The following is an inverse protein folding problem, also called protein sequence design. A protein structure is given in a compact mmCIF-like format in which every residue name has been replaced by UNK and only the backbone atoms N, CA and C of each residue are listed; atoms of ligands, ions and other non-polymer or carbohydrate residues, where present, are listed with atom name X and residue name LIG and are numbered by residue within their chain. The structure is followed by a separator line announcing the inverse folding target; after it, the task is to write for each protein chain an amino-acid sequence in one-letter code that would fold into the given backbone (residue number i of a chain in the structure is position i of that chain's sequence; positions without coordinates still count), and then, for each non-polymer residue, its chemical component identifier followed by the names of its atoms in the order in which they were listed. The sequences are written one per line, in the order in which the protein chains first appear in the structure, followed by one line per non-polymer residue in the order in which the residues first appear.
data_IF_219435895472
#
_entry.id   IF_219435895472
#
_cell.length_a   1.000
_cell.length_b   1.000
_cell.length_c   1.000
_cell.angle_alpha   90.00
_cell.angle_beta   90.00
_cell.angle_gamma   90.00
#
_symmetry.space_group_name_H-M   'P 1'
#
loop_
_entity.id
_entity.type
_entity.pdbx_description
1 polymer ?
#
# COMPACT_ATOMS: atom_id res chain seq x y z
N UNK A 1 -11.79 4.39 -14.78
CA UNK A 1 -10.22 4.60 -14.10
C UNK A 1 -10.53 3.87 -12.28
N UNK A 2 -9.36 3.25 -11.82
CA UNK A 2 -10.02 2.58 -10.48
C UNK A 2 -9.18 3.40 -9.66
N UNK A 3 -9.86 3.70 -8.30
CA UNK A 3 -9.72 4.81 -7.06
C UNK A 3 -9.30 3.34 -5.96
N UNK A 4 -7.69 3.26 -5.25
CA UNK A 4 -7.80 2.59 -4.26
C UNK A 4 -7.64 3.26 -3.14
N UNK A 5 -8.30 3.07 -2.10
CA UNK A 5 -8.31 4.07 -0.58
C UNK A 5 -8.08 3.34 0.47
N UNK A 6 -6.85 2.95 1.31
CA UNK A 6 -6.41 2.67 2.20
C UNK A 6 -6.24 3.64 3.71
N UNK A 7 -6.83 2.77 4.48
CA UNK A 7 -7.38 2.82 5.72
C UNK A 7 -5.66 2.32 6.31
N UNK A 8 -5.02 3.02 6.65
CA UNK A 8 -3.45 2.70 7.31
C UNK A 8 -3.78 2.39 8.80
N UNK A 9 -4.61 2.96 9.28
CA UNK A 9 -4.86 2.76 10.66
C UNK A 9 -5.11 1.03 11.40
N UNK A 10 -4.80 0.42 12.33
CA UNK A 10 -5.07 -0.72 12.47
C UNK A 10 -6.45 -0.84 13.57
N UNK A 11 -7.22 0.93 13.53
CA UNK A 11 -8.58 1.18 13.87
C UNK A 11 -9.81 1.23 13.18
N UNK A 12 -10.81 0.39 12.86
CA UNK A 12 -11.26 0.54 11.71
C UNK A 12 -12.51 1.14 11.72
N UNK A 13 -12.76 2.12 12.81
CA UNK A 13 -13.99 2.69 12.82
C UNK A 13 -13.56 4.32 13.80
N UNK A 14 -12.06 4.94 13.18
CA UNK A 14 -11.39 5.69 14.16
C UNK A 14 -11.61 7.02 13.01
N UNK A 15 -11.07 8.30 13.56
CA UNK A 15 -10.83 9.13 12.65
C UNK A 15 -10.15 9.17 11.44
N UNK A 16 -9.34 7.80 11.44
CA UNK A 16 -9.12 7.93 9.72
C UNK A 16 -9.97 7.00 8.58
N UNK A 17 -10.55 6.22 9.70
CA UNK A 17 -11.52 5.71 8.89
C UNK A 17 -12.56 6.33 8.43
N UNK A 18 -12.97 7.27 8.89
CA UNK A 18 -14.09 8.25 8.96
C UNK A 18 -13.40 9.54 7.59
N UNK A 19 -12.32 9.72 7.50
CA UNK A 19 -11.43 10.54 6.41
C UNK A 19 -12.12 9.60 5.11
N UNK A 20 -11.33 8.34 5.19
CA UNK A 20 -11.42 7.43 4.09
C UNK A 20 -12.97 7.61 3.34
N UNK A 21 -13.64 7.09 4.18
CA UNK A 21 -15.44 7.38 3.94
C UNK A 21 -15.52 9.01 3.28
N UNK A 22 -15.21 9.18 3.67
CA UNK A 22 -15.35 11.01 2.83
C UNK A 22 -14.69 11.27 1.69
N UNK A 23 -13.47 10.90 1.46
CA UNK A 23 -12.84 11.00 0.20
C UNK A 23 -13.44 10.14 -0.81
N UNK A 24 -13.94 8.69 -0.42
CA UNK A 24 -14.43 7.82 -1.29
C UNK A 24 -15.54 8.31 -1.42
N UNK A 25 -17.08 8.81 -0.92
CA UNK A 25 -18.10 9.47 -1.42
C UNK A 25 -17.61 10.47 -2.00
N UNK A 26 -16.81 11.58 -2.14
CA UNK A 26 -16.17 12.29 -3.18
C UNK A 26 -15.78 12.32 -4.29
N UNK A 27 -14.87 11.02 -4.08
CA UNK A 27 -14.27 10.50 -5.50
C UNK A 27 -15.38 9.41 -6.16
N UNK A 28 -16.24 8.87 -5.57
CA UNK A 28 -17.09 8.01 -6.16
C UNK A 28 -17.60 8.13 -7.43
N UNK A 29 -17.87 9.51 -7.67
CA UNK A 29 -18.39 10.21 -9.50
C UNK A 29 -17.49 10.53 -10.12
N UNK A 30 -16.32 9.88 -9.82
CA UNK A 30 -15.76 10.02 -11.11
C UNK A 30 -15.11 8.65 -11.37
N UNK A 31 -14.30 7.77 -10.04
CA UNK A 31 -13.26 6.99 -10.31
C UNK A 31 -14.41 5.40 -9.83
N UNK A 32 -14.25 4.33 -10.02
CA UNK A 32 -14.43 2.95 -9.73
C UNK A 32 -13.58 2.71 -8.37
N UNK A 33 -14.03 3.70 -7.35
CA UNK A 33 -13.45 3.73 -5.84
C UNK A 33 -13.33 1.89 -5.20
N UNK A 34 -12.25 1.88 -4.52
CA UNK A 34 -12.42 0.59 -3.80
C UNK A 34 -11.54 1.12 -2.62
N UNK A 35 -12.22 1.23 -1.04
CA UNK A 35 -11.51 0.86 0.22
C UNK A 35 -11.48 -0.13 0.44
N UNK A 36 -10.07 -0.28 1.50
CA UNK A 36 -9.43 -1.64 2.19
C UNK A 36 -8.93 -1.11 3.48
N UNK A 37 -8.66 -1.85 4.35
CA UNK A 37 -8.48 -1.42 6.12
C UNK A 37 -6.58 -2.43 5.97
N UNK A 38 -5.91 -1.50 6.23
CA UNK A 38 -4.82 -2.77 6.38
C UNK A 38 -4.76 -3.26 7.74
N UNK A 39 -5.33 -3.32 8.33
CA UNK A 39 -5.75 -4.53 9.24
C UNK A 39 -6.81 -5.84 8.89
N UNK A 40 -7.06 -5.80 7.83
CA UNK A 40 -7.81 -6.76 7.27
C UNK A 40 -6.93 -7.78 6.50
N UNK A 41 -5.69 -7.37 6.65
CA UNK A 41 -4.49 -8.54 5.94
C UNK A 41 -3.75 -9.13 7.47
N UNK A 42 -3.25 -10.51 7.11
CA UNK A 42 -2.32 -10.72 7.80
C UNK A 42 -0.55 -11.26 6.80
N UNK A 43 0.95 -10.10 7.47
CA UNK A 43 1.77 -10.37 6.52
C UNK A 43 2.94 -10.09 7.73
N UNK A 44 3.70 -10.65 7.46
CA UNK A 44 5.08 -10.45 8.49
C UNK A 44 6.22 -9.32 8.17
N UNK A 45 6.91 -9.32 9.02
CA UNK A 45 7.34 -8.28 8.57
C UNK A 45 8.94 -8.45 7.55
N UNK A 46 9.28 -7.55 6.39
CA UNK A 46 10.49 -7.88 5.65
C UNK A 46 11.74 -8.46 6.33
N UNK A 47 12.05 -9.87 5.62
CA UNK A 47 13.47 -10.38 6.14
C UNK A 47 14.75 -10.10 5.36
N UNK A 48 14.52 -9.31 4.30
CA UNK A 48 15.60 -8.58 3.52
C UNK A 48 16.15 -9.74 2.67
N UNK A 49 15.77 -10.56 2.52
CA UNK A 49 16.47 -11.88 1.53
C UNK A 49 16.71 -11.31 0.14
N UNK A 50 16.31 -10.13 -0.11
CA UNK A 50 15.93 -9.71 -1.60
C UNK A 50 16.38 -10.34 -2.87
N UNK A 51 15.37 -11.58 -2.31
CA UNK A 51 14.64 -12.35 -3.77
C UNK A 51 14.04 -12.05 -4.66
N UNK A 52 12.75 -10.71 -4.18
CA UNK A 52 12.29 -9.75 -4.93
C UNK A 52 12.75 -9.16 -5.69
N UNK A 53 13.97 -8.53 -5.95
CA UNK A 53 14.67 -7.80 -6.65
C UNK A 53 15.02 -8.45 -7.91
N UNK A 54 14.99 -10.06 -8.17
CA UNK A 54 15.26 -10.78 -9.34
C UNK A 54 13.91 -11.42 -9.33
N UNK A 55 12.56 -11.54 -8.93
CA UNK A 55 11.69 -12.33 -9.14
C UNK A 55 10.14 -11.31 -9.13
N UNK A 56 10.35 -9.95 -8.93
CA UNK A 56 9.24 -9.19 -8.58
C UNK A 56 8.34 -9.63 -7.77
N UNK A 57 8.83 -10.32 -6.66
CA UNK A 57 7.58 -11.29 -5.70
C UNK A 57 7.99 -12.04 -4.76
N UNK A 58 7.40 -11.24 -3.49
CA UNK A 58 7.80 -11.99 -2.29
C UNK A 58 7.82 -13.58 -2.28
N UNK A 59 8.59 -14.13 -1.67
CA UNK A 59 8.76 -15.39 -1.44
C UNK A 59 7.88 -16.14 -0.06
N UNK A 60 7.73 -14.75 0.68
CA UNK A 60 6.88 -15.39 2.04
C UNK A 60 5.00 -15.29 1.54
N UNK A 61 4.65 -16.45 1.81
CA UNK A 61 3.56 -16.91 1.48
C UNK A 61 2.09 -16.46 2.65
N UNK A 62 2.06 -14.82 2.31
CA UNK A 62 0.96 -14.17 3.42
C UNK A 62 0.26 -12.93 2.71
N UNK A 63 -0.46 -12.48 3.15
CA UNK A 63 -1.40 -11.58 2.14
C UNK A 63 -0.84 -10.14 1.36
N UNK A 64 0.33 -9.88 1.41
CA UNK A 64 0.90 -8.89 0.74
C UNK A 64 0.47 -9.07 -0.52
N UNK A 65 0.60 -10.17 -1.27
CA UNK A 65 0.59 -10.24 -3.15
C UNK A 65 -0.99 -9.99 -3.15
N UNK A 66 -2.37 -10.14 -2.30
CA UNK A 66 -3.30 -10.03 -2.63
C UNK A 66 -3.81 -8.26 -2.40
N UNK A 67 -2.89 -7.62 -1.69
CA UNK A 67 -2.85 -6.07 -1.79
C UNK A 67 -2.15 -5.83 -2.93
N UNK A 68 -1.30 -6.40 -3.47
CA UNK A 68 -0.19 -6.34 -4.86
C UNK A 68 -1.49 -6.03 -5.99
N UNK A 69 -2.08 -7.02 -5.63
CA UNK A 69 -3.41 -6.78 -7.07
C UNK A 69 -4.06 -5.71 -6.73
N UNK A 70 -4.07 -5.20 -6.05
CA UNK A 70 -5.29 -4.04 -5.79
C UNK A 70 -4.42 -3.17 -5.89
N UNK A 71 -3.11 -2.98 -5.75
CA UNK A 71 -1.86 -1.93 -6.33
C UNK A 71 -1.99 -1.74 -7.59
N UNK A 72 -2.30 -3.12 -8.17
CA UNK A 72 -1.51 -2.97 -9.95
C UNK A 72 -3.11 -2.84 -10.33
N UNK A 73 -4.30 -3.36 -10.05
CA UNK A 73 -5.72 -2.75 -10.67
C UNK A 73 -5.93 -0.99 -10.63
N UNK A 74 -5.28 -0.38 -9.90
CA UNK A 74 -5.15 0.86 -9.24
C UNK A 74 -4.69 1.58 -10.01
N UNK A 75 -5.51 2.76 -10.76
CA UNK A 75 -4.70 3.76 -11.16
C UNK A 75 -4.69 5.02 -10.49
N UNK A 76 -4.98 5.23 -9.22
CA UNK A 76 -5.08 6.33 -7.95
C UNK A 76 -4.74 5.69 -7.21
N UNK A 77 -4.15 5.65 -6.35
CA UNK A 77 -3.93 5.22 -4.72
C UNK A 77 -4.01 6.27 -3.80
N UNK A 78 -4.50 6.23 -2.56
CA UNK A 78 -4.73 6.99 -1.20
C UNK A 78 -5.01 6.45 -0.73
N UNK A 79 -3.43 6.52 0.25
CA UNK A 79 -3.21 6.29 1.60
C UNK A 79 -3.61 7.20 2.80
N UNK A 80 -4.49 6.51 4.04
CA UNK A 80 -4.67 8.01 4.77
C UNK A 80 -4.65 7.11 6.00
N UNK A 81 -3.39 7.25 6.56
CA UNK A 81 -2.96 7.27 7.88
C UNK A 81 -3.28 8.22 9.47
N UNK A 82 -3.43 7.66 10.46
CA UNK A 82 -2.84 8.42 11.56
C UNK A 82 -1.38 8.44 11.47
N UNK A 83 -1.09 10.24 12.62
CA UNK A 83 0.07 10.33 13.33
C UNK A 83 0.57 9.40 14.89
N UNK A 84 1.05 8.54 14.66
CA UNK A 84 1.60 7.76 15.85
C UNK A 84 3.18 7.90 16.07
N UNK A 85 3.20 9.09 17.13
CA UNK A 85 4.50 9.13 17.34
C UNK A 85 5.63 10.14 16.54
N UNK A 86 4.68 10.74 15.70
CA UNK A 86 5.41 12.12 14.47
C UNK A 86 5.45 10.48 13.27
N UNK A 87 5.11 10.00 13.34
CA UNK A 87 5.43 8.87 12.12
C UNK A 87 3.93 8.12 11.90
N UNK A 88 4.10 7.04 10.76
CA UNK A 88 3.23 6.13 10.92
C UNK A 88 3.21 5.03 11.48
N UNK A 89 2.01 4.55 11.51
CA UNK A 89 1.74 2.91 12.41
C UNK A 89 2.95 2.13 11.96
N UNK A 90 3.41 1.31 12.80
CA UNK A 90 4.34 0.45 12.46
C UNK A 90 4.15 -0.93 11.92
N UNK A 91 2.61 -1.16 11.77
CA UNK A 91 1.94 -2.33 10.75
C UNK A 91 2.32 -1.38 9.11
N UNK A 92 2.08 0.11 8.89
CA UNK A 92 1.79 0.63 7.82
C UNK A 92 3.29 0.74 7.10
N UNK A 93 3.96 1.03 8.18
CA UNK A 93 5.77 0.94 7.85
C UNK A 93 6.27 -0.69 7.18
N UNK A 94 5.59 -1.81 7.98
CA UNK A 94 5.77 -3.09 7.88
C UNK A 94 5.52 -3.14 6.14
N UNK A 95 4.24 -2.60 6.24
CA UNK A 95 3.74 -3.17 4.75
C UNK A 95 4.76 -2.19 3.43
N UNK A 96 4.71 -1.17 3.77
CA UNK A 96 5.64 -0.08 2.94
C UNK A 96 7.13 -0.91 2.75
N UNK A 97 7.84 -1.79 3.49
CA UNK A 97 8.58 -2.31 3.19
C UNK A 97 8.54 -3.01 2.27
N UNK A 98 7.59 -3.89 2.53
CA UNK A 98 6.83 -5.35 1.54
C UNK A 98 7.24 -5.00 0.38
N UNK A 99 6.20 -3.85 0.05
CA UNK A 99 5.54 -3.45 -1.30
C UNK A 99 7.12 -2.74 -1.96
N UNK A 100 7.91 -2.02 -1.29
CA UNK A 100 9.12 -0.94 -1.98
C UNK A 100 9.73 -2.40 -2.28
N UNK A 101 10.24 -3.36 -1.53
CA UNK A 101 11.10 -4.56 -2.35
C UNK A 101 10.73 -5.19 -3.01
N UNK A 102 9.38 -5.21 -3.31
CA UNK A 102 9.04 -6.42 -4.73
C UNK A 102 8.77 -5.19 -5.99
N UNK A 103 8.27 -4.42 -5.51
CA UNK A 103 8.19 -2.77 -6.95
C UNK A 103 9.84 -2.55 -7.48
N UNK A 104 10.67 -2.34 -6.37
CA UNK A 104 11.77 -2.64 -7.22
C UNK A 104 12.65 -3.82 -8.11
N UNK A 105 12.04 -5.01 -8.11
CA UNK A 105 12.53 -6.10 -8.51
C UNK A 105 11.41 -6.24 -9.92
N UNK A 106 10.39 -5.57 -10.21
CA UNK A 106 9.55 -6.05 -11.18
C UNK A 106 9.60 -4.18 -12.00
N UNK A 107 8.82 -4.38 -12.84
CA UNK A 107 8.62 -2.79 -13.97
C UNK A 107 8.33 -1.74 -12.68
N UNK A 108 8.50 -0.77 -12.33
CA UNK A 108 8.26 0.21 -10.99
C UNK A 108 7.10 0.05 -11.44
N UNK A 109 6.18 0.75 -10.27
CA UNK A 109 4.70 1.26 -10.06
C UNK A 109 4.94 2.32 -11.30
N UNK A 110 3.82 2.71 -12.05
CA UNK A 110 4.10 3.99 -13.40
C UNK A 110 3.16 5.49 -12.38
N UNK A 111 4.24 5.33 -11.22
CA UNK A 111 4.60 6.06 -10.36
C UNK A 111 5.57 7.13 -11.47
N UNK A 112 4.28 8.06 -12.41
CA UNK A 112 5.57 9.04 -13.71
C UNK A 112 6.51 9.50 -13.46
N UNK A 113 7.41 9.07 -14.15
CA UNK A 113 8.86 10.06 -14.49
C UNK A 113 10.15 9.02 -13.73
N UNK A 114 10.48 8.54 -14.48
CA UNK A 114 11.96 8.15 -14.66
C UNK A 114 12.76 8.57 -13.45
N UNK A 115 13.29 7.74 -11.82
CA UNK A 115 13.78 7.95 -11.45
C UNK A 115 14.41 6.82 -10.67
N UNK A 116 15.48 6.84 -10.79
CA UNK A 116 16.44 5.35 -10.52
C UNK A 116 16.61 5.96 -8.77
N UNK A 117 16.37 5.05 -7.76
CA UNK A 117 16.73 5.12 -6.52
C UNK A 117 18.25 4.55 -6.69
N UNK A 118 19.21 5.48 -6.88
CA UNK A 118 20.53 5.66 -6.65
C UNK A 118 20.85 5.24 -5.16
N UNK A 119 21.31 3.81 -4.82
CA UNK A 119 21.35 3.52 -3.51
C UNK A 119 22.88 4.26 -2.84
N UNK A 120 22.46 5.43 -1.88
CA UNK A 120 24.26 5.59 -1.06
C UNK A 120 23.94 4.76 0.40
#
# INVERSE_FOLDING_TARGET
MKALIINCSPVKTGATAEIVKIISDEISSRYDTKSICIDDYSFDFCKGCRTCHNTAKCVMDDDITKIMEEFDDADVIVSVSPSYWADIPGQYKAFINKILSVVVGGNPLPLGGGRSLVNS
#
